data_IF_510336917454
#
_entry.id   IF_510336917454
#
_cell.length_a   1.000
_cell.length_b   1.000
_cell.length_c   1.000
_cell.angle_alpha   90.00
_cell.angle_beta   90.00
_cell.angle_gamma   90.00
#
_symmetry.space_group_name_H-M   'P 1'
#
loop_
_entity.id
_entity.type
_entity.pdbx_description
1 polymer ?
#
# COMPACT_ATOMS: atom_id res chain seq x y z
N UNK A 1 5.15 4.44 23.22
CA UNK A 1 4.79 3.64 22.15
C UNK A 1 3.37 3.85 21.55
N UNK A 2 3.06 3.86 20.24
CA UNK A 2 2.11 3.73 19.90
C UNK A 2 0.97 2.72 20.36
N UNK A 3 -0.39 3.03 20.27
CA UNK A 3 -1.24 1.71 20.31
C UNK A 3 -1.01 1.02 19.32
N UNK A 4 -0.98 1.35 17.86
CA UNK A 4 -0.70 -0.02 16.88
C UNK A 4 0.45 -0.60 17.35
N UNK A 5 1.67 -0.07 17.51
CA UNK A 5 2.82 -0.38 17.81
C UNK A 5 2.82 -1.68 18.36
N UNK A 6 2.29 -1.82 19.58
CA UNK A 6 1.94 -2.20 20.59
C UNK A 6 1.07 -3.61 19.83
N UNK A 7 -0.07 -3.75 19.38
CA UNK A 7 -0.66 -4.52 18.54
C UNK A 7 0.19 -4.81 17.54
N UNK A 8 0.83 -4.89 16.79
CA UNK A 8 1.64 -5.37 16.19
C UNK A 8 2.69 -6.64 16.49
N UNK A 9 3.14 -5.66 17.95
CA UNK A 9 4.60 -6.52 18.63
C UNK A 9 3.46 -7.87 19.37
N UNK A 10 2.67 -7.91 19.80
CA UNK A 10 1.53 -8.97 20.28
C UNK A 10 1.29 -9.64 19.18
N UNK A 11 1.07 -9.47 18.06
CA UNK A 11 0.36 -9.85 16.85
C UNK A 11 2.10 -10.78 16.50
N UNK A 12 3.20 -9.98 16.65
CA UNK A 12 4.52 -11.40 16.31
C UNK A 12 4.89 -12.36 17.10
N UNK A 13 4.32 -11.76 18.75
CA UNK A 13 4.55 -12.98 19.50
C UNK A 13 3.71 -13.88 19.71
N UNK A 14 2.44 -13.87 18.70
CA UNK A 14 1.60 -14.88 18.90
C UNK A 14 1.32 -15.20 17.47
N UNK A 15 1.91 -15.31 16.68
CA UNK A 15 2.14 -15.69 15.06
C UNK A 15 0.44 -15.10 14.23
N UNK A 16 0.21 -14.02 14.98
CA UNK A 16 -1.49 -13.38 14.43
C UNK A 16 -0.38 -12.12 13.18
N UNK A 17 -1.44 -12.00 11.92
CA UNK A 17 -1.45 -11.47 11.26
C UNK A 17 -2.27 -9.87 11.21
N UNK A 18 -1.55 -8.79 11.05
CA UNK A 18 -2.63 -7.49 11.32
C UNK A 18 -2.26 -6.66 9.71
N UNK A 19 -3.68 -6.64 9.66
CA UNK A 19 -3.54 -6.15 8.30
C UNK A 19 -3.75 -4.31 8.46
N UNK A 20 -3.52 -3.16 8.21
CA UNK A 20 -3.91 -2.01 9.08
C UNK A 20 -4.01 -0.93 7.67
N UNK A 21 -4.91 -0.48 7.71
CA UNK A 21 -5.03 0.81 6.57
C UNK A 21 -5.38 2.05 6.84
N UNK A 22 -4.32 2.84 6.69
CA UNK A 22 -4.25 4.44 6.99
C UNK A 22 -4.43 5.07 6.36
N UNK A 23 -5.65 6.01 6.53
CA UNK A 23 -6.65 6.95 5.77
C UNK A 23 -6.58 8.55 6.18
N UNK A 24 -7.06 9.34 5.59
CA UNK A 24 -7.13 10.68 5.69
C UNK A 24 -6.20 11.41 4.40
N UNK A 25 -7.15 12.73 4.67
CA UNK A 25 -6.29 13.73 3.18
C UNK A 25 -4.82 13.34 3.27
N UNK A 26 -4.31 14.61 2.12
CA UNK A 26 -2.96 14.40 1.85
C UNK A 26 -2.33 15.26 2.51
N UNK A 27 -1.36 15.10 2.85
CA UNK A 27 -0.62 16.07 4.03
C UNK A 27 -0.41 15.57 5.11
N UNK A 28 -1.30 15.16 5.60
CA UNK A 28 -2.15 14.77 7.34
C UNK A 28 -0.67 14.03 7.96
N UNK A 29 0.27 13.28 7.25
CA UNK A 29 1.70 12.59 8.02
C UNK A 29 0.83 11.38 7.98
N UNK A 30 0.30 10.61 7.13
CA UNK A 30 -0.12 9.19 6.99
C UNK A 30 1.43 8.02 7.40
N UNK A 31 2.23 8.15 5.88
CA UNK A 31 3.32 7.94 6.09
C UNK A 31 4.13 8.32 7.27
N UNK A 32 4.17 9.61 7.67
CA UNK A 32 5.01 9.33 8.91
C UNK A 32 4.32 9.17 10.02
N UNK A 33 3.12 8.77 10.02
CA UNK A 33 2.86 8.02 11.46
C UNK A 33 3.12 5.94 11.05
N UNK A 34 3.41 5.91 9.72
CA UNK A 34 3.29 4.56 9.65
C UNK A 34 4.74 4.07 9.66
N UNK A 35 5.68 4.80 9.38
CA UNK A 35 7.09 4.76 9.30
C UNK A 35 7.40 5.06 11.22
N UNK A 36 6.69 5.86 11.92
CA UNK A 36 7.24 6.32 13.51
C UNK A 36 6.54 4.38 14.28
N UNK A 37 5.60 3.88 13.32
CA UNK A 37 4.83 2.74 14.26
C UNK A 37 5.94 1.66 14.19
N UNK A 38 6.33 1.40 12.23
CA UNK A 38 7.70 0.94 12.20
C UNK A 38 8.60 0.86 13.19
N UNK A 39 9.13 2.31 13.29
CA UNK A 39 10.66 2.28 13.82
C UNK A 39 10.23 1.96 15.63
N UNK A 40 9.11 2.44 15.94
CA UNK A 40 8.43 1.31 17.34
C UNK A 40 8.53 -0.12 17.58
N UNK A 41 8.50 -0.32 16.20
CA UNK A 41 8.54 -2.41 16.12
C UNK A 41 9.96 -2.57 15.65
N UNK A 42 10.70 -1.98 14.47
CA UNK A 42 12.04 -2.61 14.65
C UNK A 42 13.10 -1.74 15.46
N UNK A 43 13.18 -0.77 16.39
CA UNK A 43 14.23 -0.14 17.04
C UNK A 43 14.52 1.29 16.11
N UNK A 44 14.61 0.96 14.69
CA UNK A 44 15.76 1.72 14.18
C UNK A 44 14.97 2.48 13.03
N UNK A 45 14.85 3.45 12.54
CA UNK A 45 14.40 4.40 11.28
C UNK A 45 14.74 3.40 10.45
N UNK A 46 16.33 3.01 10.08
CA UNK A 46 16.89 2.38 8.64
C UNK A 46 16.14 1.24 8.55
N UNK A 47 15.98 0.63 9.50
CA UNK A 47 14.87 -0.83 8.99
C UNK A 47 13.82 -0.67 8.77
N UNK A 48 13.14 0.51 9.43
CA UNK A 48 11.61 0.90 9.20
C UNK A 48 11.31 1.49 8.04
N UNK A 49 12.91 1.73 7.21
CA UNK A 49 12.41 2.57 5.53
C UNK A 49 12.51 0.84 4.64
N UNK A 50 13.59 0.15 4.95
CA UNK A 50 14.07 -1.15 4.52
C UNK A 50 13.12 -2.26 4.41
N UNK A 51 11.92 -1.74 5.01
CA UNK A 51 10.63 -2.66 5.52
C UNK A 51 9.38 -1.99 4.46
N UNK A 52 9.74 -0.54 4.17
CA UNK A 52 8.83 -0.17 3.27
C UNK A 52 8.98 0.16 2.29
N UNK A 53 7.82 -0.46 1.33
CA UNK A 53 8.23 -0.40 0.14
C UNK A 53 6.79 0.60 -0.62
N UNK A 54 6.95 1.21 -2.36
CA UNK A 54 5.80 1.05 -3.07
C UNK A 54 5.35 0.80 -3.75
N UNK A 55 6.28 -0.50 -4.41
CA UNK A 55 5.92 -1.78 -4.95
C UNK A 55 5.78 -3.08 -4.63
N UNK A 56 4.58 -4.07 -4.83
CA UNK A 56 5.11 -5.56 -4.00
C UNK A 56 6.20 -6.23 -4.38
N UNK A 57 6.91 -6.25 -5.88
CA UNK A 57 7.83 -7.19 -6.29
C UNK A 57 9.03 -7.14 -5.53
N UNK A 58 9.65 -6.21 -5.09
CA UNK A 58 10.74 -5.85 -4.04
C UNK A 58 10.87 -7.16 -2.88
N UNK A 59 9.70 -6.44 -1.94
CA UNK A 59 8.66 -7.10 -0.73
C UNK A 59 8.95 -8.69 -1.37
N UNK A 60 8.40 -8.90 -2.15
CA UNK A 60 8.21 -10.76 -2.44
C UNK A 60 9.62 -11.12 -2.49
N UNK A 61 10.51 -10.51 -2.72
CA UNK A 61 11.69 -11.23 -2.71
C UNK A 61 12.27 -11.44 -1.32
N UNK A 62 12.07 -9.55 -0.63
CA UNK A 62 12.25 -10.44 1.00
C UNK A 62 11.28 -11.34 1.41
N UNK A 63 9.97 -11.58 1.43
CA UNK A 63 9.05 -12.46 1.83
C UNK A 63 9.86 -14.19 1.62
N UNK A 64 10.04 -14.36 0.50
CA UNK A 64 11.36 -15.60 0.04
C UNK A 64 12.40 -15.79 0.46
N UNK A 65 12.77 -14.62 1.16
CA UNK A 65 14.31 -15.01 1.55
C UNK A 65 13.54 -15.21 3.41
N UNK A 66 12.93 -14.76 3.83
CA UNK A 66 12.14 -15.20 5.35
C UNK A 66 11.62 -16.22 5.18
N UNK A 67 10.63 -16.88 4.03
CA UNK A 67 10.09 -18.19 4.34
C UNK A 67 11.17 -19.02 4.10
N UNK A 68 11.94 -19.30 3.23
CA UNK A 68 13.21 -20.06 3.08
C UNK A 68 14.13 -19.93 4.44
N UNK A 69 14.61 -19.10 5.41
CA UNK A 69 15.21 -18.88 6.88
C UNK A 69 13.88 -19.60 7.89
N UNK A 70 12.69 -19.82 7.35
CA UNK A 70 12.02 -20.08 8.26
C UNK A 70 11.31 -18.82 9.64
N UNK A 71 12.14 -17.46 9.00
CA UNK A 71 11.66 -16.44 9.81
C UNK A 71 10.33 -15.82 9.96
N UNK A 72 9.69 -15.10 10.07
CA UNK A 72 8.40 -14.24 10.19
C UNK A 72 9.34 -12.59 10.11
N UNK A 73 8.47 -12.01 9.28
CA UNK A 73 8.71 -10.32 9.06
C UNK A 73 7.88 -9.42 10.02
N UNK A 74 8.26 -8.63 10.98
CA UNK A 74 7.27 -8.40 12.27
C UNK A 74 6.20 -7.69 11.41
N UNK A 75 6.63 -6.36 10.23
CA UNK A 75 6.08 -5.09 9.93
C UNK A 75 6.30 -5.14 8.33
N UNK A 76 5.54 -4.88 7.16
CA UNK A 76 5.78 -4.50 6.20
C UNK A 76 5.24 -3.36 5.89
N UNK A 77 5.23 -2.03 5.60
CA UNK A 77 4.43 -1.08 5.32
C UNK A 77 4.47 -0.82 3.50
N UNK A 78 3.59 -0.83 2.56
CA UNK A 78 3.11 -0.17 1.52
C UNK A 78 2.76 0.93 1.19
N UNK A 79 3.47 1.78 0.88
CA UNK A 79 3.38 3.11 1.11
C UNK A 79 2.59 3.85 -0.21
N UNK A 80 1.49 4.93 -0.53
CA UNK A 80 0.87 5.03 -1.40
C UNK A 80 0.39 4.21 -2.63
N UNK A 81 -0.23 3.16 -1.94
CA UNK A 81 -0.36 1.59 -2.45
C UNK A 81 -1.46 2.22 -3.08
N UNK A 82 -2.36 3.34 -3.35
CA UNK A 82 -3.23 3.16 -4.14
C UNK A 82 -2.64 3.03 -6.08
N UNK A 83 -1.27 4.20 -5.66
CA UNK A 83 -0.83 4.09 -7.18
C UNK A 83 -0.41 3.10 -7.31
N UNK A 84 -0.19 1.97 -6.70
CA UNK A 84 0.50 0.62 -6.90
C UNK A 84 -0.69 0.09 -7.58
N UNK A 85 -1.99 -0.16 -6.71
CA UNK A 85 -3.01 -0.94 -7.94
C UNK A 85 -3.85 -0.33 -8.92
N UNK A 86 -3.05 1.10 -9.27
CA UNK A 86 -3.98 1.69 -10.10
C UNK A 86 -3.08 1.39 -11.39
N UNK A 87 -1.80 1.07 -11.75
CA UNK A 87 -0.85 0.90 -12.58
C UNK A 87 -1.17 -1.07 -12.68
N UNK A 88 -1.37 -1.62 -11.91
CA UNK A 88 -2.04 -2.64 -12.32
C UNK A 88 -3.58 -3.03 -12.77
N UNK A 89 -4.24 -1.97 -12.96
CA UNK A 89 -5.87 -1.95 -13.27
C UNK A 89 -5.28 -1.94 -14.80
N UNK A 90 -4.45 -0.55 -15.64
CA UNK A 90 -4.11 -0.32 -16.65
C UNK A 90 -3.44 -1.84 -17.77
N UNK A 91 -2.48 -2.25 -16.79
CA UNK A 91 -1.73 -3.35 -17.63
C UNK A 91 -2.37 -4.82 -17.85
N UNK A 92 -3.33 -4.87 -16.93
CA UNK A 92 -3.86 -6.14 -16.79
C UNK A 92 -5.41 -6.35 -16.77
N UNK A 93 -6.25 -7.25 -17.45
CA UNK A 93 -7.71 -7.57 -16.84
C UNK A 93 -7.71 -7.98 -15.61
N UNK A 94 -8.68 -7.04 -15.37
CA UNK A 94 -8.94 -7.23 -13.94
C UNK A 94 -9.04 -8.16 -13.15
N UNK A 95 -9.62 -9.28 -13.63
CA UNK A 95 -9.50 -10.47 -12.71
C UNK A 95 -8.33 -11.10 -12.90
N UNK A 96 -6.79 -11.14 -13.74
CA UNK A 96 -5.40 -11.30 -13.45
C UNK A 96 -5.21 -10.04 -12.72
N UNK A 97 -5.36 -9.37 -12.02
CA UNK A 97 -4.79 -8.33 -10.94
C UNK A 97 -5.23 -9.28 -9.68
N UNK A 98 -6.96 -9.32 -9.60
CA UNK A 98 -7.54 -9.60 -8.17
C UNK A 98 -6.90 -10.89 -7.54
N UNK A 99 -6.46 -11.97 -8.48
CA UNK A 99 -5.71 -13.25 -8.44
C UNK A 99 -4.03 -12.61 -8.01
N UNK A 100 -3.38 -11.95 -8.64
CA UNK A 100 -2.06 -11.64 -7.89
C UNK A 100 -2.19 -10.48 -6.80
N UNK A 101 -3.29 -9.92 -6.63
CA UNK A 101 -3.54 -9.81 -4.91
C UNK A 101 -3.83 -10.63 -4.15
N UNK A 102 -4.99 -11.38 -4.38
CA UNK A 102 -4.96 -12.53 -3.60
C UNK A 102 -3.70 -13.57 -3.18
N UNK A 103 -3.06 -14.08 -4.24
CA UNK A 103 -1.98 -14.62 -3.94
C UNK A 103 -0.77 -13.81 -3.12
N UNK A 104 -0.30 -12.29 -3.16
CA UNK A 104 0.58 -11.52 -1.90
C UNK A 104 -0.14 -11.66 -0.74
N UNK A 105 -1.54 -11.67 -0.84
CA UNK A 105 -2.01 -11.53 0.86
C UNK A 105 -2.31 -12.98 1.45
N UNK A 106 -1.80 -14.06 0.54
CA UNK A 106 -1.80 -15.39 1.24
C UNK A 106 -0.45 -15.06 1.42
N UNK A 107 0.75 -15.20 0.47
CA UNK A 107 2.22 -14.95 0.98
C UNK A 107 2.48 -14.47 1.94
N UNK A 108 1.63 -13.16 2.46
CA UNK A 108 1.83 -12.32 3.70
C UNK A 108 1.50 -12.78 4.54
N UNK A 109 0.47 -13.79 4.77
CA UNK A 109 -0.65 -14.66 5.37
C UNK A 109 0.77 -15.48 6.31
N UNK A 110 1.57 -16.12 5.53
CA UNK A 110 2.62 -16.96 6.27
C UNK A 110 3.79 -16.31 6.84
N UNK A 111 4.71 -15.81 6.15
CA UNK A 111 5.46 -14.86 6.41
C UNK A 111 5.43 -13.60 6.92
N UNK A 112 4.48 -13.07 7.07
CA UNK A 112 4.21 -11.47 8.12
C UNK A 112 3.13 -11.37 8.87
N UNK A 113 3.69 -10.44 10.21
CA UNK A 113 2.98 -10.34 11.24
C UNK A 113 1.96 -9.47 10.91
N UNK A 114 2.10 -8.12 10.25
CA UNK A 114 1.74 -7.31 10.01
C UNK A 114 1.82 -6.73 8.41
N UNK A 115 1.43 -5.83 8.13
CA UNK A 115 1.02 -5.17 6.83
C UNK A 115 0.27 -4.01 7.53
N UNK A 116 0.87 -2.88 6.91
CA UNK A 116 0.36 -1.27 6.84
C UNK A 116 0.26 -0.88 5.56
N UNK A 117 -0.87 -0.69 4.95
CA UNK A 117 -1.30 0.29 3.84
C UNK A 117 -1.58 1.93 4.04
N UNK A 118 -0.71 2.50 3.44
CA UNK A 118 -1.05 4.04 2.99
C UNK A 118 -1.42 4.45 2.03
N UNK A 119 -2.57 5.28 1.99
CA UNK A 119 -3.20 5.72 0.65
C UNK A 119 -4.17 6.64 0.80
N UNK A 120 -4.80 7.70 0.27
CA UNK A 120 -6.09 8.72 0.02
C UNK A 120 -7.20 7.33 0.08
N UNK A 121 -8.29 7.57 0.80
CA UNK A 121 -9.30 6.34 0.62
C UNK A 121 -9.85 6.08 -0.58
N UNK A 122 -9.95 6.71 -1.49
CA UNK A 122 -10.29 6.83 -2.92
C UNK A 122 -9.74 5.89 -3.54
N UNK A 123 -8.24 5.97 -3.32
CA UNK A 123 -7.38 5.10 -4.38
C UNK A 123 -7.06 3.83 -3.80
N UNK A 124 -7.56 3.39 -2.72
CA UNK A 124 -7.48 1.94 -2.79
C UNK A 124 -8.71 1.15 -3.15
N UNK A 125 -8.40 0.25 -3.88
CA UNK A 125 -9.04 -0.62 -4.39
C UNK A 125 -10.04 -1.35 -2.99
N UNK A 126 -11.49 -1.75 -2.98
CA UNK A 126 -12.10 -2.09 -2.48
C UNK A 126 -12.26 -3.52 -1.99
N UNK A 127 -11.27 -4.80 -2.39
CA UNK A 127 -11.07 -5.73 -2.25
C UNK A 127 -9.75 -5.96 -1.47
N UNK A 128 -8.66 -4.96 -1.61
CA UNK A 128 -7.85 -5.02 -0.31
C UNK A 128 -8.56 -3.96 0.46
N UNK A 129 -9.30 -3.31 0.77
CA UNK A 129 -9.96 -2.57 1.89
C UNK A 129 -10.35 -3.62 2.84
N UNK A 130 -11.55 -4.29 1.72
CA UNK A 130 -11.97 -5.70 2.57
C UNK A 130 -11.23 -6.56 3.78
N UNK A 131 -9.65 -6.88 3.15
CA UNK A 131 -8.97 -7.51 3.66
C UNK A 131 -8.00 -6.92 4.79
N UNK A 132 -8.44 -5.20 5.44
CA UNK A 132 -7.71 -4.31 6.26
C UNK A 132 -9.02 -4.31 7.38
N UNK A 133 -8.47 -5.36 8.59
CA UNK A 133 -9.44 -5.50 9.56
C UNK A 133 -9.22 -4.22 10.53
N UNK A 134 -7.81 -3.41 10.56
CA UNK A 134 -7.47 -2.70 11.24
C UNK A 134 -7.68 -1.04 9.93
N UNK A 135 -8.18 0.57 10.72
CA UNK A 135 -8.01 1.17 10.08
C UNK A 135 -7.38 2.49 11.18
N UNK A 136 -7.06 3.06 10.61
CA UNK A 136 -5.93 4.02 11.44
C UNK A 136 -6.46 5.58 10.37
N UNK A 137 -7.40 6.48 11.17
CA UNK A 137 -8.05 7.64 10.67
C UNK A 137 -6.89 8.93 10.88
N UNK A 138 -6.19 9.25 9.75
CA UNK A 138 -5.21 10.49 10.60
C UNK A 138 -5.84 11.92 10.61
N UNK A 139 -6.16 12.65 11.45
CA UNK A 139 -7.06 13.43 11.51
C UNK A 139 -5.77 15.04 12.09
N UNK A 140 -6.01 15.95 11.21
CA UNK A 140 -5.02 17.24 11.89
C UNK A 140 -5.98 17.57 13.71
N UNK A 141 -4.86 17.63 14.75
CA UNK A 141 -5.26 18.09 15.56
C UNK A 141 -5.23 19.58 15.56
N UNK A 142 -3.92 19.96 15.08
CA UNK A 142 -3.49 21.47 15.33
C UNK A 142 -2.21 21.47 14.52
N UNK A 143 -1.47 22.80 13.89
CA UNK A 143 -0.59 22.87 13.05
C UNK A 143 0.72 22.14 13.39
N UNK A 144 0.93 21.13 14.65
CA UNK A 144 2.23 20.50 15.17
C UNK A 144 1.96 19.79 15.47
N UNK A 145 0.78 19.07 15.86
CA UNK A 145 -0.10 17.45 16.11
C UNK A 145 -1.08 17.06 15.05
N UNK A 146 -1.19 15.62 15.05
CA UNK A 146 -1.49 14.76 14.67
C UNK A 146 -2.40 14.01 15.25
N UNK A 147 -3.74 13.64 15.15
CA UNK A 147 -4.12 12.01 16.22
C UNK A 147 -4.42 11.14 14.95
N UNK A 148 -3.91 10.03 15.01
CA UNK A 148 -4.29 8.88 14.53
C UNK A 148 -5.06 7.80 15.34
N UNK A 149 -6.72 8.31 14.72
CA UNK A 149 -7.78 7.29 15.21
C UNK A 149 -7.46 6.11 15.37
N UNK A 150 -7.50 5.13 15.81
CA UNK A 150 -7.55 3.80 15.52
C UNK A 150 -8.65 3.00 15.64
N UNK A 151 -8.99 2.35 14.46
CA UNK A 151 -10.55 1.43 14.54
C UNK A 151 -9.88 -0.11 14.19
N UNK A 152 -11.06 -1.05 14.85
CA UNK A 152 -11.08 -2.33 14.44
C UNK A 152 -12.87 -2.93 13.85
N UNK A 153 -12.29 -3.11 12.40
CA UNK A 153 -13.69 -3.88 11.61
C UNK A 153 -14.26 -4.90 12.41
N UNK A 154 -15.45 -5.19 12.53
CA UNK A 154 -16.37 -6.17 12.84
C UNK A 154 -17.36 -6.35 12.25
N UNK A 155 -17.66 -7.29 11.90
CA UNK A 155 -18.94 -7.79 10.67
C UNK A 155 -19.55 -8.96 11.88
N UNK A 156 -20.78 -8.78 11.38
CA UNK A 156 -21.90 -9.43 12.53
C UNK A 156 -22.16 -10.62 11.30
N UNK A 157 -23.06 -11.51 11.92
CA UNK A 157 -23.62 -12.67 10.94
C UNK A 157 -24.25 -12.60 10.10
N UNK A 158 -24.96 -11.58 9.58
CA UNK A 158 -25.73 -10.61 8.53
C UNK A 158 -25.00 -10.16 7.47
N UNK A 159 -23.65 -9.87 7.30
CA UNK A 159 -22.44 -9.51 6.78
C UNK A 159 -22.07 -7.39 7.16
N UNK A 160 -23.19 -7.31 7.76
CA UNK A 160 -22.86 -5.58 8.11
C UNK A 160 -21.41 -5.36 8.52
N UNK A 161 -21.00 -4.65 8.40
CA UNK A 161 -19.40 -3.87 8.74
C UNK A 161 -19.66 -2.59 9.68
N UNK A 162 -19.44 -2.80 10.96
CA UNK A 162 -18.77 -1.51 11.47
C UNK A 162 -17.48 -1.23 12.49
N UNK A 163 -17.40 -0.03 12.34
CA UNK A 163 -16.00 -0.24 13.11
C UNK A 163 -15.90 0.47 14.44
N UNK A 164 -15.31 -0.40 15.56
CA UNK A 164 -15.15 0.40 16.71
C UNK A 164 -14.12 0.82 16.84
N UNK A 165 -14.09 2.12 17.41
CA UNK A 165 -12.54 2.55 17.99
C UNK A 165 -12.00 2.07 19.32
N UNK A 166 -10.67 1.70 19.50
CA UNK A 166 -9.83 1.43 20.39
C UNK A 166 -8.86 1.90 20.67
N UNK A 167 -8.68 3.24 20.12
CA UNK A 167 -7.32 3.98 20.97
C UNK A 167 -7.11 5.42 19.93
N UNK A 168 -6.27 6.35 20.62
CA UNK A 168 -6.45 7.46 19.79
C UNK A 168 -4.49 7.65 20.01
N UNK A 169 -3.67 7.67 19.00
CA UNK A 169 -2.51 8.21 19.24
C UNK A 169 -2.09 9.38 18.50
N UNK A 170 -1.00 10.14 19.86
CA UNK A 170 -1.41 11.66 19.01
C UNK A 170 0.37 11.69 18.93
N UNK A 171 0.67 12.62 17.75
CA UNK A 171 1.96 12.31 16.93
C UNK A 171 2.53 13.63 16.07
N UNK A 172 3.40 13.44 16.31
CA UNK A 172 4.37 15.35 15.20
C UNK A 172 4.10 14.48 13.64
N UNK A 173 3.71 15.17 12.88
CA UNK A 173 3.40 14.70 11.33
C UNK A 173 4.82 15.12 10.82
N UNK A 174 6.12 15.14 11.46
CA UNK A 174 7.48 15.36 11.11
C UNK A 174 8.48 13.93 11.44
N UNK A 175 9.24 13.64 10.37
CA UNK A 175 10.28 13.04 10.41
C UNK A 175 11.50 13.41 10.99
N UNK A 176 12.22 13.09 11.48
CA UNK A 176 13.93 13.28 11.53
C UNK A 176 14.68 13.76 9.94
N UNK A 177 15.27 14.55 9.61
CA UNK A 177 15.36 15.29 8.40
C UNK A 177 16.11 14.24 7.41
N UNK A 178 16.95 13.69 7.93
CA UNK A 178 17.86 12.44 7.25
C UNK A 178 17.17 12.08 7.19
N UNK A 179 15.90 11.26 7.65
CA UNK A 179 15.44 9.73 7.26
C UNK A 179 13.94 10.67 5.97
N UNK A 180 13.63 11.42 6.44
CA UNK A 180 12.97 12.31 5.12
C UNK A 180 13.69 12.43 4.42
N UNK A 181 14.87 12.21 4.37
CA UNK A 181 15.63 12.62 2.77
C UNK A 181 15.39 11.25 1.79
N UNK A 182 16.29 10.51 2.91
CA UNK A 182 15.78 9.32 2.40
C UNK A 182 14.34 8.52 2.00
N UNK A 183 14.09 8.68 2.56
CA UNK A 183 12.27 8.27 2.39
C UNK A 183 12.13 9.54 0.90
N UNK A 184 12.46 10.48 0.61
CA UNK A 184 11.74 11.23 -0.19
C UNK A 184 12.66 10.83 -1.75
N UNK A 185 13.85 10.50 -1.51
CA UNK A 185 14.59 9.99 -2.31
C UNK A 185 14.04 8.61 -2.93
N UNK A 186 13.33 7.66 -2.01
CA UNK A 186 13.30 6.57 -2.64
C UNK A 186 11.55 6.46 -2.93
N UNK A 187 10.66 7.62 -2.76
CA UNK A 187 9.48 7.86 -2.82
C UNK A 187 9.89 8.24 -4.20
N UNK A 188 10.48 9.52 -4.87
CA UNK A 188 10.05 10.03 -6.10
C UNK A 188 10.68 8.99 -7.11
N UNK A 189 12.17 8.28 -6.51
CA UNK A 189 12.29 6.51 -7.54
C UNK A 189 11.36 6.26 -8.25
N UNK A 190 10.25 5.90 -7.35
CA UNK A 190 9.11 5.02 -7.46
C UNK A 190 7.85 5.98 -8.26
N UNK A 191 7.81 7.22 -7.97
CA UNK A 191 6.88 7.97 -8.74
C UNK A 191 7.89 8.08 -10.48
N UNK A 192 8.99 8.19 -10.60
CA UNK A 192 9.35 8.07 -11.84
C UNK A 192 9.46 7.00 -12.48
N UNK A 193 8.90 5.98 -11.84
CA UNK A 193 8.95 4.67 -12.43
C UNK A 193 7.68 4.29 -13.04
N UNK A 194 6.64 4.77 -11.98
CA UNK A 194 5.11 5.18 -12.69
C UNK A 194 4.96 6.16 -13.83
N UNK A 195 5.33 7.05 -13.67
CA UNK A 195 5.42 7.96 -14.71
C UNK A 195 5.96 7.43 -16.19
N UNK A 196 7.38 6.91 -16.11
CA UNK A 196 7.60 5.71 -17.34
C UNK A 196 6.76 4.74 -17.95
N UNK A 197 6.39 3.68 -16.95
CA UNK A 197 4.87 3.06 -17.17
C UNK A 197 4.17 3.61 -18.09
N UNK A 198 3.72 4.75 -17.30
CA UNK A 198 2.38 5.52 -17.49
C UNK A 198 2.53 5.72 -19.36
N UNK A 199 3.77 6.68 -19.48
CA UNK A 199 4.34 6.94 -20.67
C UNK A 199 4.52 5.84 -21.67
N UNK A 200 5.02 4.70 -21.41
CA UNK A 200 4.65 3.62 -22.58
C UNK A 200 3.85 3.00 -22.76
N UNK A 201 2.67 2.98 -22.00
CA UNK A 201 1.75 2.75 -22.10
C UNK A 201 0.74 3.72 -23.18
N UNK A 202 0.83 4.72 -23.03
CA UNK A 202 0.47 5.79 -23.64
C UNK A 202 0.83 5.87 -25.18
N UNK A 203 1.87 5.67 -25.55
CA UNK A 203 2.58 5.56 -26.52
C UNK A 203 2.51 3.97 -27.26
N UNK A 204 2.16 3.03 -26.70
CA UNK A 204 1.27 1.28 -26.70
C UNK A 204 0.12 1.60 -27.53
N UNK A 205 -0.70 2.60 -26.80
CA UNK A 205 -2.14 2.92 -27.16
C UNK A 205 -2.50 3.68 -28.09
N UNK A 206 -1.49 4.61 -28.26
CA UNK A 206 -1.28 5.58 -29.35
C UNK A 206 -0.59 4.77 -30.74
N UNK A 207 0.03 3.90 -30.73
CA UNK A 207 0.61 2.96 -31.62
C UNK A 207 -1.00 2.07 -32.30
N UNK A 208 -1.10 1.45 -31.25
CA UNK A 208 -2.64 0.76 -31.66
C UNK A 208 -3.77 1.18 -32.24
N UNK A 209 -3.73 2.38 -31.84
CA UNK A 209 -4.73 3.38 -32.62
C UNK A 209 -4.44 3.27 -34.13
N UNK A 210 -3.10 4.01 -34.35
CA UNK A 210 -2.55 4.30 -35.79
C UNK A 210 -2.55 2.93 -36.66
N UNK A 211 -2.37 1.92 -36.01
CA UNK A 211 -2.66 0.39 -36.92
C UNK A 211 -4.62 0.36 -37.43
N UNK A 212 -4.94 0.35 -36.15
CA UNK A 212 -6.38 -0.09 -36.17
C UNK A 212 -6.88 1.12 -37.78
N UNK A 213 -6.32 2.54 -37.79
CA UNK A 213 -6.43 3.72 -38.54
C UNK A 213 -6.43 3.16 -39.86
N UNK A 214 -4.91 2.67 -40.08
CA UNK A 214 -4.42 2.13 -41.19
C UNK A 214 -5.40 1.08 -41.71
N UNK A 215 -5.45 0.19 -41.17
CA UNK A 215 -6.09 -1.22 -41.64
C UNK A 215 -7.73 -0.40 -41.69
N UNK A 216 -8.20 0.12 -41.11
CA UNK A 216 -10.10 1.18 -41.15
C UNK A 216 -9.89 1.60 -42.70
N UNK A 217 -8.67 2.24 -43.44
CA UNK A 217 -8.51 3.40 -44.15
C UNK A 217 -7.95 2.05 -45.63
N UNK A 218 -7.24 0.83 -45.53
CA UNK A 218 -6.74 0.07 -46.30
C UNK A 218 -8.39 -0.94 -46.53
N UNK A 219 -8.93 -0.82 -45.94
CA UNK A 219 -10.12 -1.76 -46.18
C UNK A 219 -11.17 -0.60 -46.87
N UNK A 220 -11.29 0.35 -46.20
CA UNK A 220 -12.90 1.15 -47.16
C UNK A 220 -12.16 1.47 -48.75
N UNK A 221 -10.80 1.33 -48.99
CA UNK A 221 -10.15 1.85 -50.24
C UNK A 221 -10.54 0.19 -51.35
N UNK A 222 -10.58 -1.00 -50.42
CA UNK A 222 -10.30 -2.02 -51.15
C UNK A 222 -12.40 -2.76 -51.07
N UNK A 223 -13.04 -1.85 -50.27
CA UNK A 223 -14.38 -1.80 -50.70
C UNK A 223 -14.70 -1.14 -52.11
N UNK A 224 -14.79 -0.31 -52.05
CA UNK A 224 -14.68 0.98 -53.11
C UNK A 224 -14.14 0.48 -54.79
N UNK A 225 -12.70 -0.36 -54.95
CA UNK A 225 -12.57 -0.46 -56.21
C UNK A 225 -13.45 -1.71 -57.13
#
# INVERSE_FOLDING_TARGET
>A
MFYLSKKILDAYKRNRLIIAFIQGTQGLGKTTYALKVAKEVYGSWEKALDYMFFEPLPSLFLMKAAAEQGERIPLIIYDDAGKFFSKYLFQTEFQNFAVKISILFDVIRIVCNAVILTAPVQDVLKEIRKKCWWVVEIIEKDPYWSIAKIYKKKINAVGKVWHKQLAQDVFQPKLPDHIYEMYMKRRRQADLDVIEDAINEFLAAEAKRRQRLQESLEKAKLDMA
#
